data_IF_138298415123
#
_entry.id   IF_138298415123
#
_cell.length_a   1.000
_cell.length_b   1.000
_cell.length_c   1.000
_cell.angle_alpha   90.00
_cell.angle_beta   90.00
_cell.angle_gamma   90.00
#
_symmetry.space_group_name_H-M   'P 1'
#
loop_
_entity.id
_entity.type
_entity.pdbx_description
1 polymer ?
#
# COMPACT_ATOMS: atom_id res chain seq x y z
N UNK A 1 -9.78 -7.62 -3.32
CA UNK A 1 -10.06 -8.29 -2.18
C UNK A 1 -10.82 -7.35 -1.34
N UNK A 2 -12.11 -7.29 -0.22
CA UNK A 2 -12.77 -7.03 0.49
C UNK A 2 -11.88 -6.74 1.50
N UNK A 3 -11.20 -5.15 2.05
CA UNK A 3 -10.50 -4.66 2.77
C UNK A 3 -10.77 -4.74 4.33
N UNK A 4 -12.45 -5.39 4.74
CA UNK A 4 -12.97 -5.57 5.45
C UNK A 4 -12.34 -6.82 6.02
N UNK A 5 -12.63 -8.00 5.25
CA UNK A 5 -12.02 -9.31 5.52
C UNK A 5 -10.98 -9.52 5.29
N UNK A 6 -10.07 -8.75 4.62
CA UNK A 6 -8.28 -8.97 4.91
C UNK A 6 -8.29 -8.42 6.24
N UNK A 7 -8.88 -7.67 6.79
CA UNK A 7 -8.40 -6.52 8.03
C UNK A 7 -9.43 -7.39 9.03
N UNK A 8 -10.05 -7.75 9.25
CA UNK A 8 -10.67 -8.83 10.25
C UNK A 8 -9.75 -10.71 10.28
N UNK A 9 -9.57 -11.03 9.33
CA UNK A 9 -8.12 -12.09 9.12
C UNK A 9 -7.32 -11.92 9.76
N UNK A 10 -6.54 -10.84 9.41
CA UNK A 10 -4.87 -10.49 9.90
C UNK A 10 -5.22 -9.89 11.35
N UNK A 11 -6.59 -9.50 11.82
CA UNK A 11 -6.42 -8.96 13.07
C UNK A 11 -6.49 -10.22 14.11
N UNK A 12 -7.10 -11.42 13.58
CA UNK A 12 -6.77 -12.74 14.34
C UNK A 12 -5.38 -13.46 14.06
N UNK A 13 -5.13 -13.23 12.96
CA UNK A 13 -3.42 -13.53 12.85
C UNK A 13 -2.17 -12.91 13.78
N UNK A 14 -2.60 -11.90 13.88
CA UNK A 14 -1.99 -10.92 14.74
C UNK A 14 -2.04 -10.87 15.83
N UNK A 15 -3.11 -11.16 16.96
CA UNK A 15 -3.88 -11.48 18.04
C UNK A 15 -2.94 -12.49 18.89
N UNK A 16 -3.09 -11.34 20.14
CA UNK A 16 -2.16 -12.11 21.63
C UNK A 16 -3.06 -12.55 22.18
N UNK A 17 -3.82 -14.03 22.71
CA UNK A 17 -4.74 -14.53 23.12
C UNK A 17 -4.56 -14.16 24.67
N UNK A 18 -6.05 -14.19 25.95
CA UNK A 18 -5.93 -14.25 26.90
C UNK A 18 -5.28 -15.17 27.31
N UNK A 19 -4.52 -16.30 28.38
CA UNK A 19 -4.56 -17.01 29.07
C UNK A 19 -5.48 -17.98 30.11
N UNK A 20 -6.18 -18.66 29.29
CA UNK A 20 -7.40 -18.93 29.69
C UNK A 20 -8.68 -18.88 29.53
N UNK A 21 -9.04 -17.53 28.64
CA UNK A 21 -10.23 -16.93 28.08
C UNK A 21 -10.11 -17.06 26.41
N UNK A 22 -9.35 -16.98 26.04
CA UNK A 22 -9.00 -16.56 24.49
C UNK A 22 -7.65 -17.06 24.06
N UNK A 23 -7.58 -17.95 22.42
CA UNK A 23 -6.78 -18.38 22.28
C UNK A 23 -5.80 -17.15 21.27
N UNK A 24 -4.50 -17.49 21.36
CA UNK A 24 -3.55 -16.76 20.62
C UNK A 24 -3.75 -17.03 19.11
N UNK A 25 -3.67 -15.48 18.45
CA UNK A 25 -3.49 -15.94 16.92
C UNK A 25 -2.50 -16.76 16.29
N UNK A 26 -2.77 -16.65 14.94
CA UNK A 26 -1.72 -17.85 14.34
C UNK A 26 -0.15 -17.72 14.91
N UNK A 27 -0.18 -16.24 14.44
CA UNK A 27 1.34 -15.76 14.86
C UNK A 27 2.28 -16.24 15.67
N UNK A 28 1.23 -15.71 17.10
CA UNK A 28 1.74 -16.12 18.51
C UNK A 28 1.58 -17.49 18.85
N UNK A 29 1.03 -18.30 17.51
CA UNK A 29 0.95 -19.88 18.55
C UNK A 29 2.20 -20.34 17.56
N UNK A 30 2.43 -19.87 16.32
CA UNK A 30 3.87 -20.39 15.87
C UNK A 30 4.88 -20.09 16.58
N UNK A 31 4.92 -18.92 17.39
CA UNK A 31 5.88 -18.66 18.19
C UNK A 31 6.04 -18.84 19.30
N UNK A 32 4.98 -19.64 19.66
CA UNK A 32 4.87 -20.82 21.22
C UNK A 32 5.32 -21.77 21.06
N UNK A 33 5.19 -22.52 19.93
CA UNK A 33 5.47 -23.91 19.23
C UNK A 33 6.96 -23.81 19.50
N UNK A 34 7.33 -22.78 18.75
CA UNK A 34 9.02 -22.43 18.54
C UNK A 34 9.48 -21.98 19.78
N UNK A 35 8.91 -22.15 20.99
CA UNK A 35 9.59 -21.92 22.39
C UNK A 35 9.71 -20.09 23.22
N UNK A 36 9.16 -19.53 22.01
CA UNK A 36 9.44 -18.21 22.16
C UNK A 36 7.95 -17.24 22.73
N UNK A 37 8.42 -16.43 23.52
CA UNK A 37 7.36 -15.92 24.25
C UNK A 37 6.38 -15.13 23.16
N UNK A 38 4.64 -14.96 23.33
CA UNK A 38 3.99 -14.25 22.77
C UNK A 38 3.69 -13.01 22.60
N UNK A 39 4.17 -12.52 21.24
CA UNK A 39 4.13 -10.93 21.48
C UNK A 39 2.82 -10.34 21.28
N UNK A 40 2.73 -8.79 21.96
CA UNK A 40 1.24 -8.06 21.54
C UNK A 40 1.85 -7.26 20.24
N UNK A 41 1.27 -7.55 18.97
CA UNK A 41 1.60 -7.05 17.83
C UNK A 41 1.07 -5.51 17.90
N UNK A 42 -0.40 -5.51 18.47
CA UNK A 42 -1.01 -3.94 18.85
C UNK A 42 -0.99 -3.91 20.34
N UNK A 43 0.40 -2.77 20.29
CA UNK A 43 0.84 -2.24 21.34
C UNK A 43 1.15 -0.89 21.84
N UNK A 44 0.46 -0.13 22.32
CA UNK A 44 0.23 1.23 22.83
C UNK A 44 1.62 2.19 22.70
N UNK A 45 2.77 0.67 23.76
CA UNK A 45 3.94 0.95 24.13
C UNK A 45 5.43 1.00 23.01
N UNK A 46 4.27 0.37 21.71
CA UNK A 46 5.00 0.00 20.41
C UNK A 46 4.59 0.63 19.17
N UNK A 47 4.26 1.63 19.04
CA UNK A 47 3.31 2.23 18.16
C UNK A 47 4.16 1.74 16.85
N UNK A 48 5.15 1.74 16.52
CA UNK A 48 5.90 1.69 15.50
C UNK A 48 5.69 -0.28 14.89
N UNK A 49 5.59 -0.91 15.96
CA UNK A 49 5.22 -2.42 15.82
C UNK A 49 3.89 -2.56 15.00
N UNK A 50 2.95 -2.03 15.79
CA UNK A 50 1.97 -2.14 15.21
C UNK A 50 1.61 -1.18 13.83
N UNK A 51 2.04 -0.12 13.52
CA UNK A 51 1.97 0.26 11.85
C UNK A 51 2.89 -0.80 11.20
N UNK A 52 4.10 -1.30 11.16
CA UNK A 52 4.68 -2.37 10.51
C UNK A 52 3.31 -2.99 10.15
N UNK A 53 2.53 -3.91 11.15
CA UNK A 53 1.63 -4.48 11.16
C UNK A 53 0.83 -3.95 9.99
N UNK A 54 0.40 -3.13 10.15
CA UNK A 54 -0.55 -2.43 8.96
C UNK A 54 -0.07 -2.19 7.88
N UNK A 55 0.99 -1.72 7.84
CA UNK A 55 1.99 -1.76 6.41
C UNK A 55 1.67 -3.42 5.66
N UNK A 56 2.46 -4.22 6.59
CA UNK A 56 2.22 -5.53 5.98
C UNK A 56 1.07 -6.23 5.51
N UNK A 57 -0.52 -5.92 6.29
CA UNK A 57 -2.04 -5.95 5.62
C UNK A 57 -1.80 -5.54 4.41
N UNK A 58 -1.19 -3.95 4.04
CA UNK A 58 -1.64 -3.44 3.03
C UNK A 58 -0.70 -3.85 2.11
N UNK A 59 0.22 -4.23 2.20
CA UNK A 59 1.00 -4.91 1.34
C UNK A 59 0.39 -6.10 0.32
N UNK A 60 0.32 -6.77 1.47
CA UNK A 60 -0.51 -8.36 0.72
C UNK A 60 -1.79 -8.03 0.52
N UNK A 61 -2.31 -7.22 0.87
CA UNK A 61 -3.89 -7.15 0.14
C UNK A 61 -3.69 -6.67 -1.38
N UNK A 62 -2.32 -5.65 -1.34
CA UNK A 62 -2.40 -5.19 -3.31
C UNK A 62 -1.40 -5.43 -3.94
N UNK A 63 -0.50 -6.45 -3.71
CA UNK A 63 0.85 -7.24 -3.99
C UNK A 63 0.03 -8.12 -5.54
N UNK A 64 -0.83 -8.12 -4.79
CA UNK A 64 -1.38 -9.26 -6.26
C UNK A 64 -1.83 -8.59 -7.67
N UNK A 65 -2.37 -7.70 -6.94
CA UNK A 65 -3.27 -6.36 -7.94
C UNK A 65 -2.14 -5.72 -8.62
N UNK A 66 -1.03 -5.58 -8.31
CA UNK A 66 0.37 -4.81 -8.53
C UNK A 66 1.02 -5.57 -9.79
N UNK A 67 1.06 -7.03 -8.81
CA UNK A 67 1.38 -8.46 -10.08
C UNK A 67 1.05 -8.35 -11.03
N UNK A 68 -0.62 -8.27 -11.18
CA UNK A 68 -1.11 -8.80 -12.31
C UNK A 68 -1.05 -7.27 -13.08
N UNK A 69 -0.91 -6.18 -12.78
CA UNK A 69 -0.73 -4.83 -13.90
C UNK A 69 0.67 -4.54 -14.14
N UNK A 70 1.79 -5.49 -13.56
CA UNK A 70 3.00 -5.50 -13.80
C UNK A 70 3.11 -6.42 -15.24
N UNK A 71 2.52 -7.16 -14.97
CA UNK A 71 2.32 -8.64 -16.14
C UNK A 71 1.87 -7.85 -17.16
N UNK A 72 0.65 -7.67 -17.36
CA UNK A 72 0.19 -7.25 -18.29
C UNK A 72 0.77 -5.93 -18.80
N UNK A 73 1.66 -5.44 -18.78
CA UNK A 73 2.76 -3.89 -18.87
C UNK A 73 3.37 -4.55 -19.26
N UNK A 74 4.63 -6.02 -18.67
CA UNK A 74 5.13 -6.58 -19.57
C UNK A 74 4.98 -7.47 -21.08
N UNK A 75 3.80 -8.05 -20.93
CA UNK A 75 2.87 -8.83 -22.00
C UNK A 75 2.55 -7.96 -22.98
N UNK A 76 2.58 -6.49 -22.86
CA UNK A 76 2.58 -5.73 -24.01
C UNK A 76 3.33 -5.35 -24.92
N UNK A 77 4.55 -5.73 -24.69
CA UNK A 77 6.20 -5.24 -25.05
C UNK A 77 6.40 -6.30 -26.72
N UNK A 78 6.25 -5.73 -27.45
CA UNK A 78 6.44 -6.54 -28.89
C UNK A 78 7.57 -7.67 -29.02
N UNK A 79 6.91 -9.03 -28.83
CA UNK A 79 8.05 -9.76 -28.93
C UNK A 79 9.50 -9.58 -30.41
N UNK A 80 9.34 -8.68 -30.84
CA UNK A 80 10.22 -8.28 -31.72
C UNK A 80 10.91 -7.66 -31.60
N UNK A 81 10.98 -7.17 -30.33
CA UNK A 81 11.96 -5.94 -30.00
C UNK A 81 12.63 -6.96 -28.98
N UNK A 82 12.17 -8.29 -28.24
CA UNK A 82 13.21 -9.11 -27.88
C UNK A 82 14.31 -9.96 -28.33
N UNK A 83 13.50 -10.26 -29.90
CA UNK A 83 14.28 -11.33 -31.13
C UNK A 83 15.74 -10.11 -31.58
N UNK A 84 15.21 -8.90 -31.50
CA UNK A 84 15.72 -7.73 -32.19
C UNK A 84 17.02 -7.63 -30.82
N UNK A 85 17.10 -8.12 -29.96
CA UNK A 85 18.02 -7.87 -28.35
C UNK A 85 18.74 -8.87 -28.33
N UNK A 86 18.21 -10.14 -28.75
CA UNK A 86 18.85 -11.56 -28.64
C UNK A 86 19.57 -11.88 -29.82
N UNK A 87 19.43 -11.11 -31.08
CA UNK A 87 20.24 -11.05 -32.30
C UNK A 87 21.50 -9.89 -31.84
N UNK A 88 21.52 -9.07 -31.14
CA UNK A 88 22.35 -8.10 -30.84
C UNK A 88 23.27 -8.69 -29.89
N UNK A 89 23.42 -10.02 -29.21
CA UNK A 89 23.91 -10.47 -27.83
C UNK A 89 23.70 -10.28 -26.42
N UNK A 90 22.62 -9.71 -26.58
CA UNK A 90 21.95 -8.69 -25.31
C UNK A 90 21.76 -9.93 -23.92
N UNK A 91 22.33 -9.39 -22.95
CA UNK A 91 21.86 -10.39 -22.04
C UNK A 91 20.71 -10.13 -21.06
N UNK A 92 20.09 -11.02 -19.96
CA UNK A 92 18.91 -10.67 -19.59
C UNK A 92 18.52 -9.21 -19.18
N UNK A 93 19.51 -9.17 -18.02
CA UNK A 93 20.18 -7.55 -17.18
C UNK A 93 20.24 -6.47 -18.28
N UNK A 94 20.70 -7.09 -19.49
CA UNK A 94 20.59 -5.53 -20.80
C UNK A 94 18.97 -5.48 -21.14
N UNK A 95 18.38 -6.74 -21.30
CA UNK A 95 17.14 -6.65 -21.80
C UNK A 95 16.24 -6.24 -20.82
N UNK A 96 16.00 -6.68 -19.53
CA UNK A 96 15.98 -5.84 -18.19
C UNK A 96 15.73 -4.48 -18.45
N UNK A 97 17.12 -3.52 -18.50
CA UNK A 97 17.69 -2.44 -18.33
C UNK A 97 17.02 -1.45 -19.19
N UNK A 98 17.28 -2.05 -20.72
CA UNK A 98 16.52 -1.05 -21.67
C UNK A 98 15.70 -1.52 -22.65
N UNK A 99 14.69 -2.73 -22.46
CA UNK A 99 13.92 -2.96 -23.00
C UNK A 99 12.42 -2.78 -21.91
N UNK A 100 12.74 -3.75 -21.07
CA UNK A 100 11.50 -4.10 -20.00
C UNK A 100 11.16 -3.16 -19.09
N UNK A 101 11.98 -2.53 -18.43
CA UNK A 101 12.64 -0.91 -17.14
C UNK A 101 11.58 0.00 -17.92
N UNK A 102 11.95 0.47 -19.31
CA UNK A 102 11.52 1.38 -20.21
C UNK A 102 9.94 1.27 -20.12
N UNK A 103 9.53 0.48 -20.63
CA UNK A 103 8.32 0.23 -21.11
C UNK A 103 7.25 0.28 -20.07
N UNK A 104 7.70 -0.12 -18.99
CA UNK A 104 6.53 -0.46 -17.87
C UNK A 104 6.89 1.17 -17.22
N UNK A 105 8.07 1.80 -16.94
CA UNK A 105 7.92 3.16 -16.24
C UNK A 105 6.28 3.83 -16.51
N UNK A 106 5.94 3.90 -17.38
CA UNK A 106 4.06 4.33 -17.46
C UNK A 106 3.47 3.58 -16.19
N UNK A 107 3.56 2.27 -16.13
CA UNK A 107 2.80 1.70 -14.91
C UNK A 107 2.71 2.09 -14.02
N UNK A 108 4.46 2.04 -13.74
CA UNK A 108 5.33 2.41 -12.18
C UNK A 108 4.97 3.92 -11.77
N UNK A 109 4.20 4.53 -12.63
CA UNK A 109 4.45 5.95 -12.51
C UNK A 109 2.89 6.14 -12.03
N UNK A 110 1.83 5.75 -12.70
CA UNK A 110 0.51 5.62 -12.41
C UNK A 110 0.52 4.50 -10.76
N UNK A 111 0.75 3.67 -10.65
CA UNK A 111 0.89 2.63 -8.94
C UNK A 111 1.27 3.87 -8.06
N UNK A 112 2.94 4.89 -8.15
CA UNK A 112 3.20 5.10 -7.72
C UNK A 112 2.01 6.88 -7.13
N UNK A 113 1.14 7.16 -8.27
CA UNK A 113 0.30 8.51 -7.88
C UNK A 113 -0.95 7.65 -6.89
N UNK A 114 -1.37 6.40 -7.22
CA UNK A 114 -2.07 5.58 -6.66
C UNK A 114 -1.73 5.32 -5.62
N UNK A 115 -0.50 4.93 -5.09
CA UNK A 115 -0.16 4.30 -3.98
C UNK A 115 -0.37 5.43 -3.10
N UNK A 116 0.48 6.69 -2.96
CA UNK A 116 0.26 8.07 -2.44
C UNK A 116 -0.88 8.54 -2.24
N UNK A 117 -1.72 8.36 -3.05
CA UNK A 117 -3.20 8.99 -2.90
C UNK A 117 -4.39 8.18 -2.21
N UNK A 118 -3.99 6.78 -2.09
CA UNK A 118 -4.42 5.46 -0.95
C UNK A 118 -3.53 5.64 0.65
N UNK A 119 -2.18 6.19 0.70
CA UNK A 119 -1.60 6.49 1.92
C UNK A 119 -2.08 7.46 2.57
N UNK A 120 -2.77 8.66 1.94
CA UNK A 120 -3.26 10.30 2.71
C UNK A 120 -4.95 9.72 2.51
N UNK A 121 -5.74 8.75 1.88
CA UNK A 121 -7.01 8.48 2.11
C UNK A 121 -6.94 7.13 3.16
N UNK A 122 -5.89 6.54 3.50
CA UNK A 122 -6.12 5.70 4.48
C UNK A 122 -6.99 5.51 5.57
N UNK A 123 -8.33 4.42 5.59
CA UNK A 123 -9.24 4.71 6.80
C UNK A 123 -9.64 2.99 7.00
N UNK A 124 -9.59 2.11 6.19
CA UNK A 124 -10.23 0.92 6.07
C UNK A 124 -9.20 -0.19 7.00
N UNK A 125 -8.20 -0.39 6.59
CA UNK A 125 -7.29 -1.12 7.36
C UNK A 125 -6.67 -0.90 9.33
N UNK A 126 -6.69 0.27 9.21
CA UNK A 126 -6.36 0.85 10.48
C UNK A 126 -7.36 0.93 11.71
N UNK A 127 -8.86 1.26 11.06
CA UNK A 127 -10.14 1.48 11.74
C UNK A 127 -10.03 0.46 12.12
N UNK A 128 -10.32 -0.66 11.10
CA UNK A 128 -10.94 -2.35 11.51
C UNK A 128 -9.85 -2.98 12.51
N UNK A 129 -8.64 -2.75 12.31
CA UNK A 129 -7.68 -3.66 13.13
C UNK A 129 -7.41 -2.94 14.23
N UNK A 130 -7.31 -1.65 14.46
CA UNK A 130 -6.79 -1.04 16.01
C UNK A 130 -7.67 -0.14 16.55
N UNK A 131 -8.96 0.90 15.39
CA UNK A 131 -9.64 1.57 15.35
C UNK A 131 -8.85 3.15 15.49
N UNK A 132 -7.84 3.11 14.99
CA UNK A 132 -6.69 4.20 15.64
C UNK A 132 -6.27 4.15 16.51
N UNK A 133 -5.89 3.31 17.45
CA UNK A 133 -5.56 3.44 18.81
C UNK A 133 -3.94 3.21 18.62
N UNK A 134 -3.11 2.96 19.42
CA UNK A 134 -1.88 2.56 19.43
C UNK A 134 -1.01 3.21 18.69
N UNK A 135 -0.97 4.45 17.88
CA UNK A 135 -0.67 5.54 17.20
C UNK A 135 -0.74 5.18 15.66
N UNK A 136 -1.81 4.45 15.19
CA UNK A 136 -2.02 4.18 14.44
C UNK A 136 -3.38 4.93 13.81
N UNK A 137 -3.44 6.30 14.64
CA UNK A 137 -4.77 7.20 14.01
C UNK A 137 -4.14 8.10 12.41
N UNK A 138 -5.02 8.04 11.91
CA UNK A 138 -5.21 8.90 10.28
C UNK A 138 -5.81 9.84 10.47
N UNK A 139 -5.39 10.76 9.49
CA UNK A 139 -7.00 12.24 9.45
C UNK A 139 -7.85 11.31 9.01
N UNK A 140 -8.35 10.73 8.20
CA UNK A 140 -9.36 10.27 7.81
C UNK A 140 -10.43 9.19 9.18
N UNK A 141 -9.80 8.64 10.04
CA UNK A 141 -9.97 8.27 10.86
C UNK A 141 -10.39 9.52 12.27
N UNK A 142 -9.47 10.44 12.14
CA UNK A 142 -10.12 11.36 13.38
C UNK A 142 -10.96 12.18 12.46
N UNK A 143 -11.47 12.17 11.44
CA UNK A 143 -12.49 13.19 11.18
C UNK A 143 -13.71 12.60 11.05
N UNK A 144 -13.41 11.08 10.96
CA UNK A 144 -15.01 10.17 11.06
C UNK A 144 -15.25 10.37 13.00
N UNK A 145 -14.40 10.08 13.51
CA UNK A 145 -14.67 10.28 15.19
C UNK A 145 -14.70 11.63 15.62
N UNK A 146 -14.37 12.66 14.91
CA UNK A 146 -14.83 14.04 15.06
C UNK A 146 -16.34 14.42 14.88
N UNK A 147 -16.91 13.85 13.72
CA UNK A 147 -18.16 13.84 13.13
C UNK A 147 -19.43 13.12 14.32
N UNK A 148 -18.69 11.56 14.47
CA UNK A 148 -19.65 10.47 14.95
C UNK A 148 -20.08 10.87 16.35
N UNK A 149 -18.21 10.59 16.69
CA UNK A 149 -18.23 10.23 18.59
C UNK A 149 -18.32 11.62 19.40
N UNK A 150 -17.68 12.91 18.50
CA UNK A 150 -17.80 14.12 19.23
C UNK A 150 -18.93 15.04 18.91
N UNK A 151 -19.76 14.53 17.40
CA UNK A 151 -20.94 15.22 16.97
C UNK A 151 -20.71 16.69 16.62
N UNK A 152 -18.87 17.17 16.39
CA UNK A 152 -18.88 18.23 15.80
C UNK A 152 -19.00 18.02 14.56
N UNK A 153 -20.31 17.75 13.29
CA UNK A 153 -20.34 18.01 12.26
C UNK A 153 -19.10 19.04 11.29
N UNK A 154 -19.73 20.05 11.30
CA UNK A 154 -18.91 21.76 11.21
C UNK A 154 -17.31 20.88 10.86
N UNK A 155 -16.91 20.58 12.41
CA UNK A 155 -15.36 20.92 12.30
C UNK A 155 -14.85 19.35 11.16
N UNK A 156 -15.80 18.08 11.31
CA UNK A 156 -15.29 17.09 10.73
C UNK A 156 -15.72 17.44 9.28
N UNK A 157 -16.62 18.22 8.47
CA UNK A 157 -16.87 18.86 7.14
C UNK A 157 -15.52 20.03 6.77
N UNK A 158 -15.28 20.59 7.82
CA UNK A 158 -13.86 21.55 7.45
C UNK A 158 -12.75 20.69 7.09
N UNK A 159 -12.40 19.47 8.04
CA UNK A 159 -11.35 18.71 7.85
C UNK A 159 -12.00 17.85 6.83
N UNK A 160 -12.88 17.51 5.93
CA UNK A 160 -12.91 17.03 5.24
C UNK A 160 -12.26 17.55 3.43
N UNK A 161 -12.61 18.75 3.74
CA UNK A 161 -12.49 19.73 2.57
C UNK A 161 -10.65 20.23 2.33
N UNK A 162 -10.01 20.09 4.02
CA UNK A 162 -8.52 19.78 3.99
C UNK A 162 -8.09 18.88 3.36
N UNK A 163 -8.48 17.79 3.27
CA UNK A 163 -8.10 16.39 2.96
C UNK A 163 -8.55 16.87 1.45
N UNK A 164 -9.67 16.54 0.59
CA UNK A 164 -9.50 17.26 -0.50
C UNK A 164 -8.40 17.91 -1.31
N UNK A 165 -8.15 19.40 -0.46
CA UNK A 165 -7.48 20.32 -1.63
C UNK A 165 -6.09 19.31 -1.25
N UNK A 166 -5.34 19.07 0.08
CA UNK A 166 -4.44 17.70 0.33
C UNK A 166 -4.28 17.00 -0.96
N UNK A 167 -5.57 15.95 -1.41
CA UNK A 167 -5.09 15.50 -2.13
C UNK A 167 -5.42 15.70 -3.56
N UNK A 168 -5.30 17.08 -3.77
CA UNK A 168 -5.86 17.85 -5.21
C UNK A 168 -4.59 18.05 -5.75
N UNK A 169 -4.18 18.59 -4.78
CA UNK A 169 -2.21 19.20 -4.62
C UNK A 169 -1.32 18.35 -4.85
N UNK A 170 -1.12 16.93 -4.33
CA UNK A 170 -0.64 16.68 -4.39
C UNK A 170 -0.63 15.49 -5.36
N UNK A 171 -1.90 15.01 -6.19
CA UNK A 171 -2.10 14.78 -7.24
C UNK A 171 -1.85 15.87 -8.46
N UNK A 172 -1.73 16.52 -8.67
CA UNK A 172 -0.81 17.71 -9.58
C UNK A 172 0.51 17.88 -9.86
N UNK A 173 0.94 18.05 -7.97
CA UNK A 173 2.24 17.62 -7.85
C UNK A 173 2.71 16.32 -8.75
N UNK A 174 2.11 15.06 -8.39
CA UNK A 174 3.01 13.95 -8.68
C UNK A 174 2.47 14.06 -10.41
N UNK A 175 1.51 14.29 -11.25
CA UNK A 175 1.19 14.47 -12.67
C UNK A 175 2.63 15.07 -12.93
N UNK A 176 2.95 15.92 -12.70
CA UNK A 176 3.69 17.19 -13.05
C UNK A 176 4.80 16.62 -13.20
N UNK A 177 5.26 15.39 -11.66
CA UNK A 177 6.69 15.02 -12.07
C UNK A 177 6.77 13.90 -12.68
N UNK A 178 5.53 13.33 -12.75
CA UNK A 178 5.21 11.98 -13.92
C UNK A 178 5.40 12.44 -15.65
N UNK A 179 4.62 13.48 -15.94
CA UNK A 179 5.13 13.92 -17.19
C UNK A 179 5.98 14.99 -17.26
N UNK A 180 7.25 15.09 -16.10
CA UNK A 180 8.58 15.24 -16.95
C UNK A 180 9.47 13.92 -16.98
N UNK A 181 9.25 13.00 -16.54
CA UNK A 181 9.72 11.83 -16.60
C UNK A 181 9.36 10.33 -17.53
N UNK A 182 7.88 11.26 -18.14
CA UNK A 182 7.45 9.74 -19.55
C UNK A 182 8.07 10.77 -20.87
N UNK A 183 7.84 11.92 -20.62
CA UNK A 183 7.97 13.13 -22.16
C UNK A 183 9.37 12.80 -22.76
N UNK A 184 10.65 12.09 -22.03
CA UNK A 184 11.98 11.73 -22.96
C UNK A 184 11.85 10.72 -23.76
N UNK A 185 11.22 9.83 -23.82
CA UNK A 185 11.42 8.73 -24.96
C UNK A 185 10.73 9.21 -26.64
N UNK A 186 9.78 10.09 -26.52
CA UNK A 186 9.15 10.65 -27.60
C UNK A 186 10.23 11.26 -28.69
N UNK A 187 11.53 11.85 -28.17
CA UNK A 187 12.62 12.74 -28.74
C UNK A 187 13.78 11.55 -29.76
N UNK A 188 12.99 10.40 -29.61
CA UNK A 188 14.36 9.14 -30.36
C UNK A 188 13.60 8.77 -31.49
N UNK A 189 12.69 8.58 -31.98
CA UNK A 189 11.95 8.08 -33.26
C UNK A 189 11.48 9.01 -34.70
N UNK A 190 12.23 10.11 -34.59
CA UNK A 190 12.86 10.98 -36.03
C UNK A 190 14.06 10.35 -36.53
#
# INVERSE_FOLDING_TARGET
MNGVAVSIIFQRFFLKGQKGLTPDGTLNTILTTLGLDPILWFDVDRPFLANCCLVFISIWKYIGFDIIMYIGAIQSISPDLYEAADLDGANPWQNFRYIVFPSIKPIISLQLILAVKGAISVFEIPYITTKGMMGTTTFVIKTINTAFSLKKVGLASAMGIVLLIITIIVTFIQKYLSLIHISEPTRLQL
#
